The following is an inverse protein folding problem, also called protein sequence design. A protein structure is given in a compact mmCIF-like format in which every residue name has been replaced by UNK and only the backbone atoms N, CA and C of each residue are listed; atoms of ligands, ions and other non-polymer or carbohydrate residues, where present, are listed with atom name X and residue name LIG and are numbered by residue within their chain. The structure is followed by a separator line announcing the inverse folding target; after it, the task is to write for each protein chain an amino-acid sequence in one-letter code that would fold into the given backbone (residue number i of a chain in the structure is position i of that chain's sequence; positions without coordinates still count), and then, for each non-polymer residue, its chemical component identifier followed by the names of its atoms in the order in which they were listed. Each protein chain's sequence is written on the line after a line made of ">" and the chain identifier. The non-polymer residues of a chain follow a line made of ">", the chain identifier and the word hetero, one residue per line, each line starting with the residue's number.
data_IF_321686038161
#
_entry.id   IF_321686038161
#
_cell.length_a   1.000
_cell.length_b   1.000
_cell.length_c   1.000
_cell.angle_alpha   90.00
_cell.angle_beta   90.00
_cell.angle_gamma   90.00
#
_symmetry.space_group_name_H-M   'P 1'
#
loop_
_entity.id
_entity.type
_entity.pdbx_description
1 polymer ?
#
# COMPACT_ATOMS: atom_id res chain seq x y z
N UNK A 1 -9.18 5.33 -25.40
CA UNK A 1 -9.08 6.14 -24.42
C UNK A 1 -9.55 4.95 -23.20
N UNK A 2 -8.90 5.68 -21.91
CA UNK A 2 -8.24 4.89 -20.54
C UNK A 2 -9.60 4.28 -19.60
N UNK A 3 -9.57 3.74 -18.74
CA UNK A 3 -10.57 3.67 -18.03
C UNK A 3 -10.97 4.81 -17.01
N UNK A 4 -10.07 5.05 -17.01
CA UNK A 4 -9.83 6.20 -16.39
C UNK A 4 -10.47 7.53 -16.76
N UNK A 5 -10.19 8.24 -18.34
CA UNK A 5 -10.79 9.09 -18.90
C UNK A 5 -12.29 8.76 -19.01
N UNK A 6 -13.10 7.69 -19.13
CA UNK A 6 -14.41 7.31 -18.78
C UNK A 6 -15.05 8.34 -17.52
N UNK A 7 -14.04 7.29 -16.77
CA UNK A 7 -14.82 7.67 -15.18
C UNK A 7 -14.76 9.31 -15.36
N UNK A 8 -13.98 9.72 -15.44
CA UNK A 8 -13.30 11.43 -15.03
C UNK A 8 -14.60 11.96 -15.84
N UNK A 9 -15.16 11.01 -17.39
CA UNK A 9 -16.22 11.64 -18.47
C UNK A 9 -17.39 11.97 -18.04
N UNK A 10 -17.73 10.39 -17.34
CA UNK A 10 -19.07 10.57 -16.63
C UNK A 10 -19.32 10.77 -15.76
N UNK A 11 -18.35 11.21 -14.90
CA UNK A 11 -18.64 11.99 -13.64
C UNK A 11 -18.59 13.57 -13.78
N UNK A 12 -18.11 14.13 -14.71
CA UNK A 12 -18.60 15.46 -15.57
C UNK A 12 -19.72 15.81 -16.05
N UNK A 13 -20.62 14.64 -16.85
CA UNK A 13 -21.85 14.48 -17.33
C UNK A 13 -22.69 14.33 -16.40
N UNK A 14 -22.24 13.43 -15.49
CA UNK A 14 -22.96 13.72 -14.40
C UNK A 14 -23.28 15.18 -13.56
N UNK A 15 -22.50 15.69 -13.27
CA UNK A 15 -22.23 17.05 -12.72
C UNK A 15 -22.91 18.56 -13.76
N UNK A 16 -22.87 17.77 -14.97
CA UNK A 16 -23.48 19.24 -15.77
C UNK A 16 -25.17 18.88 -15.74
N UNK A 17 -25.68 17.39 -15.08
CA UNK A 17 -26.99 16.85 -15.68
C UNK A 17 -27.41 17.33 -14.06
N UNK A 18 -26.48 17.69 -13.28
CA UNK A 18 -27.62 17.57 -12.00
C UNK A 18 -28.29 16.27 -11.34
N UNK A 19 -28.26 15.56 -11.68
CA UNK A 19 -28.64 14.12 -11.29
C UNK A 19 -28.26 13.63 -9.95
N UNK A 20 -28.96 13.59 -9.34
CA UNK A 20 -28.61 13.21 -7.80
C UNK A 20 -28.42 11.59 -7.41
N UNK A 21 -28.75 10.79 -8.64
CA UNK A 21 -28.54 9.52 -8.60
C UNK A 21 -26.94 9.26 -8.81
N UNK A 22 -26.96 9.64 -10.44
CA UNK A 22 -25.93 9.55 -11.50
C UNK A 22 -24.87 10.59 -10.67
N UNK A 23 -24.73 11.31 -9.94
CA UNK A 23 -23.71 12.13 -8.98
C UNK A 23 -23.41 11.18 -7.84
N UNK A 24 -24.27 10.35 -7.54
CA UNK A 24 -23.72 9.26 -6.37
C UNK A 24 -22.79 8.01 -6.65
N UNK A 25 -23.64 7.71 -7.78
CA UNK A 25 -23.12 6.47 -8.20
C UNK A 25 -21.50 6.94 -9.05
N UNK A 26 -21.54 7.88 -9.81
CA UNK A 26 -20.05 8.46 -10.59
C UNK A 26 -18.78 9.21 -9.32
N UNK A 27 -19.77 9.73 -8.44
CA UNK A 27 -18.57 9.60 -6.78
C UNK A 27 -18.15 8.18 -6.62
N UNK A 28 -18.87 7.06 -6.03
CA UNK A 28 -18.50 6.16 -5.96
C UNK A 28 -17.29 5.75 -6.78
N UNK A 29 -17.88 5.50 -8.36
CA UNK A 29 -16.68 5.71 -8.81
C UNK A 29 -15.33 6.24 -9.10
N UNK A 30 -15.43 7.47 -8.79
CA UNK A 30 -14.05 8.81 -8.53
C UNK A 30 -13.43 7.93 -7.44
N UNK A 31 -13.72 7.35 -5.85
CA UNK A 31 -13.24 6.76 -5.29
C UNK A 31 -12.43 5.20 -5.38
N UNK A 32 -13.08 4.33 -6.72
CA UNK A 32 -12.35 3.78 -7.02
C UNK A 32 -11.05 4.51 -7.54
N UNK A 33 -11.46 5.18 -8.34
CA UNK A 33 -10.53 5.72 -9.28
C UNK A 33 -9.18 6.31 -8.30
N UNK A 34 -9.34 6.83 -7.46
CA UNK A 34 -8.50 7.65 -6.53
C UNK A 34 -7.48 6.25 -5.73
N UNK A 35 -7.98 5.12 -5.28
CA UNK A 35 -7.25 4.02 -4.88
C UNK A 35 -6.58 3.16 -5.77
N UNK A 36 -7.26 3.42 -7.29
CA UNK A 36 -6.09 2.61 -8.24
C UNK A 36 -5.16 3.84 -8.74
N UNK A 37 -5.15 5.09 -8.34
CA UNK A 37 -3.84 5.88 -8.63
C UNK A 37 -3.00 5.86 -7.47
N UNK A 38 -3.55 5.63 -6.38
CA UNK A 38 -2.46 5.58 -5.21
C UNK A 38 -1.97 3.83 -5.52
N UNK A 39 -2.49 3.28 -6.20
CA UNK A 39 -1.84 1.85 -6.07
C UNK A 39 -0.87 2.35 -7.21
N UNK A 40 -1.31 2.71 -7.71
CA UNK A 40 -0.46 2.87 -9.33
C UNK A 40 0.89 4.14 -9.43
N UNK A 41 1.06 5.01 -8.48
CA UNK A 41 1.94 5.65 -7.68
C UNK A 41 3.14 5.22 -7.15
N UNK A 42 2.02 4.00 -6.22
CA UNK A 42 2.75 3.28 -5.29
C UNK A 42 3.98 2.39 -6.51
N UNK A 43 3.38 1.98 -7.16
CA UNK A 43 4.25 0.95 -8.20
C UNK A 43 5.11 1.74 -9.38
N UNK A 44 4.87 3.34 -9.35
CA UNK A 44 5.65 3.93 -9.94
C UNK A 44 6.87 4.16 -9.09
N UNK A 45 6.78 4.20 -8.04
CA UNK A 45 7.74 4.88 -6.67
C UNK A 45 8.38 3.98 -7.11
N UNK A 46 8.10 2.38 -6.79
CA UNK A 46 8.79 0.91 -6.85
C UNK A 46 9.08 0.34 -7.78
N UNK A 47 9.67 1.27 -9.12
CA UNK A 47 10.55 0.50 -10.14
C UNK A 47 11.91 0.18 -10.34
N UNK A 48 12.38 0.20 -9.06
CA UNK A 48 14.40 -0.09 -9.42
C UNK A 48 13.97 -1.49 -9.47
N UNK A 49 15.21 -1.69 -10.14
CA UNK A 49 15.85 -2.85 -10.34
C UNK A 49 15.02 -4.29 -9.77
N UNK A 50 15.46 -4.16 -8.25
CA UNK A 50 14.97 -5.34 -6.84
C UNK A 50 13.65 -5.21 -6.62
N UNK A 51 12.85 -4.54 -7.18
CA UNK A 51 11.75 -3.94 -6.04
C UNK A 51 10.75 -4.99 -6.12
N UNK A 52 10.66 -6.03 -7.54
CA UNK A 52 10.01 -7.11 -7.37
C UNK A 52 10.60 -8.31 -6.81
N UNK A 53 11.48 -8.29 -6.10
CA UNK A 53 12.37 -9.49 -5.56
C UNK A 53 12.06 -9.29 -4.09
N UNK A 54 12.21 -10.38 -3.43
CA UNK A 54 11.89 -10.94 -1.67
C UNK A 54 13.26 -10.15 -1.14
N UNK A 55 12.72 -9.13 -0.13
CA UNK A 55 13.22 -8.29 0.44
C UNK A 55 14.22 -9.09 2.16
N UNK A 56 15.51 -8.97 2.68
CA UNK A 56 15.88 -9.57 3.79
C UNK A 56 15.81 -8.47 4.50
N UNK A 57 15.00 -8.38 5.83
CA UNK A 57 15.02 -7.62 6.27
C UNK A 57 15.93 -8.11 7.80
N UNK A 58 17.19 -7.13 8.28
CA UNK A 58 17.83 -7.58 9.77
C UNK A 58 17.67 -6.86 10.56
N UNK A 59 17.09 -6.82 11.76
CA UNK A 59 17.25 -5.71 12.68
C UNK A 59 18.24 -6.21 13.62
N UNK A 60 18.85 -4.98 14.04
CA UNK A 60 19.88 -4.93 14.86
C UNK A 60 19.56 -4.37 16.20
N UNK A 61 20.27 -4.58 17.43
CA UNK A 61 19.97 -4.34 18.86
C UNK A 61 20.75 -2.75 18.89
N UNK A 62 20.49 -1.95 18.88
CA UNK A 62 21.74 -0.64 19.04
C UNK A 62 22.28 -0.74 20.54
N UNK A 63 22.89 0.15 20.75
CA UNK A 63 23.37 0.69 22.41
C UNK A 63 22.58 0.76 23.34
N UNK A 64 22.28 -0.50 24.55
CA UNK A 64 21.39 -0.22 25.25
C UNK A 64 21.03 -1.69 26.27
N UNK A 65 22.08 -2.32 25.60
CA UNK A 65 22.23 -3.84 26.60
C UNK A 65 20.89 -5.06 26.29
N UNK A 66 19.93 -5.24 27.59
CA UNK A 66 18.59 -5.83 27.42
C UNK A 66 17.62 -4.66 27.06
N UNK A 67 17.87 -3.90 27.24
CA UNK A 67 16.34 -2.75 26.54
C UNK A 67 16.59 -1.91 25.05
N UNK A 68 17.67 -2.37 24.41
CA UNK A 68 17.85 -2.29 22.96
C UNK A 68 17.30 -3.81 22.59
N UNK A 69 17.89 -5.02 22.97
CA UNK A 69 17.31 -6.40 22.70
C UNK A 69 15.98 -6.08 22.95
N UNK A 70 14.97 -5.70 23.68
CA UNK A 70 13.65 -5.99 23.98
C UNK A 70 13.08 -5.44 22.57
N UNK A 71 13.59 -4.17 22.18
CA UNK A 71 13.28 -3.20 21.75
C UNK A 71 13.21 -4.37 20.13
N UNK A 72 14.46 -4.70 19.90
CA UNK A 72 14.50 -5.13 18.60
C UNK A 72 13.75 -6.16 18.51
N UNK A 73 13.69 -6.96 19.21
CA UNK A 73 12.76 -8.16 19.44
C UNK A 73 10.81 -7.62 19.65
N UNK A 74 10.83 -6.63 19.69
CA UNK A 74 9.89 -5.76 19.16
C UNK A 74 9.14 -5.26 18.32
N UNK A 75 9.87 -5.02 17.52
CA UNK A 75 10.10 -4.63 16.01
C UNK A 75 9.96 -5.51 15.26
N UNK A 76 10.94 -7.14 15.03
CA UNK A 76 10.84 -8.09 14.89
C UNK A 76 9.83 -8.63 13.98
N UNK A 77 8.96 -8.83 15.74
CA UNK A 77 7.71 -9.19 15.72
C UNK A 77 6.17 -8.33 15.07
N UNK A 78 6.65 -7.06 15.05
CA UNK A 78 5.66 -6.14 14.46
C UNK A 78 6.28 -5.80 13.19
N UNK A 79 7.26 -6.38 12.41
CA UNK A 79 7.41 -6.43 10.82
C UNK A 79 6.74 -7.69 10.60
N UNK A 80 7.11 -9.22 11.03
CA UNK A 80 6.49 -10.19 11.54
C UNK A 80 4.83 -10.50 10.80
N UNK A 81 4.05 -9.38 12.01
CA UNK A 81 2.81 -9.61 11.68
C UNK A 81 2.54 -8.30 11.09
N UNK A 82 2.98 -7.54 10.14
CA UNK A 82 2.50 -6.79 9.34
C UNK A 82 2.61 -6.93 7.98
N UNK A 83 4.03 -8.12 7.46
CA UNK A 83 4.28 -8.75 6.49
C UNK A 83 3.36 -9.74 5.73
N UNK A 84 2.71 -10.56 7.46
CA UNK A 84 1.84 -11.53 7.32
C UNK A 84 0.22 -10.66 6.66
N UNK A 85 -0.06 -9.42 7.28
CA UNK A 85 -1.22 -8.58 7.22
C UNK A 85 -1.51 -8.49 5.88
N UNK A 86 -0.09 -8.03 5.18
CA UNK A 86 0.12 -7.96 3.70
C UNK A 86 -0.10 -8.99 2.84
N UNK A 87 -0.01 -10.66 3.18
CA UNK A 87 -0.42 -11.48 2.64
C UNK A 87 1.32 -12.20 2.05
N UNK A 88 2.48 -11.34 2.64
CA UNK A 88 3.85 -11.68 2.28
C UNK A 88 3.91 -13.34 2.84
N UNK A 89 5.05 -13.98 2.30
CA UNK A 89 5.47 -15.26 3.25
C UNK A 89 6.57 -14.58 4.21
N UNK A 90 6.65 -15.33 4.91
CA UNK A 90 8.04 -14.75 6.09
C UNK A 90 8.52 -15.91 7.03
N UNK A 91 10.14 -15.64 6.59
CA UNK A 91 10.25 -16.90 6.89
C UNK A 91 11.94 -16.55 8.17
N UNK A 92 12.08 -16.41 9.04
CA UNK A 92 13.08 -16.31 9.86
C UNK A 92 14.43 -17.22 9.54
N UNK A 93 15.48 -16.36 9.26
CA UNK A 93 16.77 -17.03 8.62
C UNK A 93 17.70 -17.08 9.70
N UNK A 94 17.93 -16.71 10.66
CA UNK A 94 18.84 -16.06 11.58
C UNK A 94 18.33 -15.15 13.28
N UNK A 95 18.27 -15.62 13.89
CA UNK A 95 18.71 -15.23 15.13
C UNK A 95 19.14 -15.41 16.21
N UNK A 96 19.95 -14.45 17.00
CA UNK A 96 21.09 -14.46 17.96
C UNK A 96 20.71 -13.94 19.00
#
# INVERSE_FOLDING_TARGET
>A
MTHWDLVLEDAKVALELQDETLLEETFQSLLGLEKELDTFELQRMLNGEYDDYDAILTVNAGAGGTDAQDWASMLLRMYMRWAASKGYGVELLDKT
#
